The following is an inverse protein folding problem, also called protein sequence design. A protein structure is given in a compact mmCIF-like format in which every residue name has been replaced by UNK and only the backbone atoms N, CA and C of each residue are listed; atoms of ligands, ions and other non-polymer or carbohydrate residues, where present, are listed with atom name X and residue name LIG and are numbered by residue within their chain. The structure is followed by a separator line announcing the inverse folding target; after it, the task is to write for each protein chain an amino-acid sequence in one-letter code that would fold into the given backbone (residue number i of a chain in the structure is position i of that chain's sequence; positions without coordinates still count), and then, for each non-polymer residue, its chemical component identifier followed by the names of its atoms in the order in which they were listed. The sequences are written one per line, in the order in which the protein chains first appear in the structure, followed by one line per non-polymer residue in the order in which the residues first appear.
data_IF_299713210115
#
_entry.id   IF_299713210115
#
_cell.length_a   1.000
_cell.length_b   1.000
_cell.length_c   1.000
_cell.angle_alpha   90.00
_cell.angle_beta   90.00
_cell.angle_gamma   90.00
#
_symmetry.space_group_name_H-M   'P 1'
#
loop_
_entity.id
_entity.type
_entity.pdbx_description
1 polymer ?
#
# COMPACT_ATOMS: atom_id res chain seq x y z
N UNK A 1 5.64 22.80 -0.93
CA UNK A 1 4.59 22.84 -0.12
C UNK A 1 4.40 23.72 1.26
N UNK A 2 5.15 25.21 0.89
CA UNK A 2 5.09 25.73 2.19
C UNK A 2 3.52 26.46 2.74
N UNK A 3 2.36 26.16 2.00
CA UNK A 3 1.08 26.52 2.96
C UNK A 3 0.38 25.48 3.03
N UNK A 4 -0.13 25.30 3.69
CA UNK A 4 -0.61 23.36 4.31
C UNK A 4 -1.98 23.96 5.41
N UNK A 5 -2.98 23.54 5.26
CA UNK A 5 -4.23 23.35 6.71
C UNK A 5 -4.02 22.08 7.00
N UNK A 6 -4.45 21.94 8.48
CA UNK A 6 -4.97 20.85 8.79
C UNK A 6 -6.58 20.46 9.16
N UNK A 7 -6.98 19.15 9.67
CA UNK A 7 -7.79 18.67 9.86
C UNK A 7 -7.49 18.29 10.79
N UNK A 8 -7.98 17.53 12.26
CA UNK A 8 -7.82 16.53 13.16
C UNK A 8 -9.22 15.92 14.05
N UNK A 9 -9.45 14.89 14.19
CA UNK A 9 -11.26 14.94 14.24
C UNK A 9 -10.10 13.37 15.48
N UNK A 10 -10.92 13.51 16.68
CA UNK A 10 -10.25 12.62 17.48
C UNK A 10 -11.12 12.52 19.11
N UNK A 11 -11.13 11.37 19.83
CA UNK A 11 -11.95 10.95 20.96
C UNK A 11 -10.77 10.88 22.08
N UNK A 12 -11.16 11.54 22.92
CA UNK A 12 -10.84 11.70 24.60
C UNK A 12 -12.16 11.19 25.24
N UNK A 13 -12.22 10.38 26.55
CA UNK A 13 -13.00 9.63 26.73
C UNK A 13 -14.64 10.00 26.58
N UNK A 14 -14.35 9.13 25.54
CA UNK A 14 -15.71 8.78 24.28
C UNK A 14 -16.33 10.20 24.17
N UNK A 15 -15.96 11.39 24.46
CA UNK A 15 -16.39 12.81 23.37
C UNK A 15 -15.26 13.25 22.00
N UNK A 16 -16.31 12.87 20.66
CA UNK A 16 -15.59 13.14 19.77
C UNK A 16 -15.30 14.99 19.65
N UNK A 17 -13.91 15.02 19.29
CA UNK A 17 -13.40 16.43 19.13
C UNK A 17 -13.22 17.07 17.63
N UNK A 18 -13.04 18.16 16.68
CA UNK A 18 -12.60 18.34 15.32
C UNK A 18 -12.08 19.41 16.24
N UNK A 19 -11.02 19.81 15.13
CA UNK A 19 -9.61 20.80 15.28
C UNK A 19 -9.21 20.92 14.11
N UNK A 20 -8.74 22.26 13.69
CA UNK A 20 -7.79 22.39 12.69
C UNK A 20 -6.66 23.10 13.81
N UNK A 21 -6.41 23.13 14.96
CA UNK A 21 -4.69 23.41 15.30
C UNK A 21 -3.87 23.26 15.61
N UNK A 22 -2.40 23.43 15.79
CA UNK A 22 -1.46 22.75 16.44
C UNK A 22 -1.55 22.67 17.82
N UNK A 23 -2.37 23.03 18.43
CA UNK A 23 -2.13 22.94 20.05
C UNK A 23 -3.68 22.74 20.50
N UNK A 24 -4.16 22.04 21.51
CA UNK A 24 -4.85 22.01 22.52
C UNK A 24 -4.65 21.70 24.09
N UNK A 25 -5.65 21.49 24.59
CA UNK A 25 -5.51 20.59 26.07
C UNK A 25 -5.14 19.38 26.04
N UNK A 26 -5.54 18.65 24.68
CA UNK A 26 -5.10 17.31 25.27
C UNK A 26 -4.33 16.70 24.35
N UNK A 27 -3.54 18.13 22.87
CA UNK A 27 -2.20 17.33 22.35
C UNK A 27 -1.30 18.62 21.90
N UNK A 28 0.06 18.43 21.62
CA UNK A 28 0.56 19.57 20.68
C UNK A 28 0.90 18.81 19.25
N UNK A 29 0.89 19.73 18.47
CA UNK A 29 1.14 19.04 16.90
C UNK A 29 2.48 19.27 16.81
N UNK A 30 4.20 19.50 16.36
CA UNK A 30 5.20 19.95 16.00
C UNK A 30 4.79 19.41 14.50
N UNK A 31 5.73 20.41 14.03
CA UNK A 31 5.90 20.17 12.45
C UNK A 31 7.51 21.16 11.93
N UNK A 32 7.81 20.00 11.15
CA UNK A 32 9.32 20.67 9.89
C UNK A 32 8.13 20.96 8.56
N UNK A 33 8.32 22.27 8.20
CA UNK A 33 8.08 22.46 6.74
C UNK A 33 9.34 23.17 5.55
N UNK A 34 9.89 21.91 5.34
CA UNK A 34 10.74 22.30 4.06
C UNK A 34 10.12 23.16 2.74
N UNK A 35 10.70 23.18 2.09
CA UNK A 35 10.05 23.47 0.47
C UNK A 35 10.06 22.11 0.06
N UNK A 36 10.31 20.77 -0.06
CA UNK A 36 10.30 19.74 -0.65
C UNK A 36 9.54 18.97 0.73
N UNK A 37 10.00 18.92 1.82
CA UNK A 37 9.33 18.21 3.11
C UNK A 37 8.38 18.35 4.23
N UNK A 38 7.45 17.67 4.40
CA UNK A 38 6.34 17.82 5.88
C UNK A 38 6.54 16.83 6.35
N UNK A 39 6.84 17.23 7.43
CA UNK A 39 6.20 16.20 8.85
C UNK A 39 6.00 16.72 9.83
N UNK A 40 5.07 16.36 10.48
CA UNK A 40 4.08 16.23 11.37
C UNK A 40 4.22 15.07 12.86
N UNK A 41 4.56 15.66 13.98
CA UNK A 41 4.67 15.02 15.04
C UNK A 41 3.78 15.34 15.72
N UNK A 42 2.77 14.59 16.45
CA UNK A 42 1.86 14.73 17.66
C UNK A 42 2.40 14.39 19.12
N UNK A 43 2.17 15.16 19.60
CA UNK A 43 2.76 14.68 21.09
C UNK A 43 1.30 14.64 22.05
N UNK A 44 0.71 13.71 22.71
CA UNK A 44 -0.56 13.71 23.02
C UNK A 44 -0.57 14.14 24.74
N UNK A 45 -1.05 14.40 25.19
CA UNK A 45 -0.85 15.36 26.64
C UNK A 45 -1.97 14.20 27.07
N UNK A 46 -3.27 13.48 26.79
CA UNK A 46 -4.19 12.60 27.33
C UNK A 46 -4.03 11.85 26.09
N UNK A 47 -4.71 9.95 26.28
CA UNK A 47 -4.76 8.93 25.57
C UNK A 47 -5.20 9.63 24.11
N UNK A 48 -5.23 9.68 22.52
CA UNK A 48 -6.09 9.73 21.72
C UNK A 48 -6.43 8.95 20.71
N UNK A 49 -7.91 8.35 20.84
CA UNK A 49 -8.37 7.36 20.29
C UNK A 49 -9.11 7.75 19.11
N UNK A 50 -9.46 6.83 18.06
CA UNK A 50 -10.23 7.22 16.69
C UNK A 50 -9.59 8.42 15.85
N UNK A 51 -8.18 8.46 15.54
CA UNK A 51 -7.68 9.67 15.26
C UNK A 51 -7.77 9.94 13.37
N UNK A 52 -8.54 10.49 13.08
CA UNK A 52 -8.37 10.59 11.53
C UNK A 52 -7.47 12.34 11.12
N UNK A 53 -6.83 12.39 10.98
CA UNK A 53 -5.89 13.10 10.28
C UNK A 53 -5.77 13.62 8.84
N UNK A 54 -5.62 15.13 8.45
CA UNK A 54 -5.34 15.56 7.34
C UNK A 54 -4.94 16.40 6.53
N UNK A 55 -4.21 16.28 5.95
CA UNK A 55 -3.24 17.88 5.90
C UNK A 55 -3.42 18.43 4.44
N UNK A 56 -4.09 19.39 3.96
CA UNK A 56 -4.80 19.52 2.68
C UNK A 56 -3.65 20.82 2.20
N UNK A 57 -2.71 20.52 0.91
CA UNK A 57 -2.03 20.95 0.00
C UNK A 57 -2.84 21.67 -1.04
N UNK A 58 -2.73 23.96 -1.09
CA UNK A 58 -3.20 23.81 -2.45
C UNK A 58 -2.46 23.15 -3.70
N UNK A 59 -2.85 22.84 -4.46
CA UNK A 59 -2.35 22.55 -6.42
C UNK A 59 -3.10 23.14 -7.21
N UNK A 60 -2.36 23.21 -8.05
CA UNK A 60 -2.89 23.83 -9.55
C UNK A 60 -2.38 22.56 -10.97
N UNK A 61 -3.70 22.38 -10.75
CA UNK A 61 -4.39 21.31 -12.14
C UNK A 61 -4.14 21.84 -13.41
N UNK A 62 -3.15 21.35 -14.30
CA UNK A 62 -3.24 21.49 -15.51
C UNK A 62 -4.41 21.11 -16.70
N UNK A 63 -4.77 21.64 -17.66
CA UNK A 63 -6.09 21.00 -18.37
C UNK A 63 -5.61 19.51 -18.88
N UNK A 64 -4.04 19.37 -19.23
CA UNK A 64 -3.39 18.57 -19.65
C UNK A 64 -2.58 17.47 -18.74
N UNK A 65 -2.97 17.49 -17.78
CA UNK A 65 -2.08 16.61 -16.28
C UNK A 65 -2.68 15.24 -16.60
N UNK A 66 -1.70 14.39 -16.14
CA UNK A 66 -1.86 13.36 -15.77
C UNK A 66 -1.78 13.14 -14.39
N UNK A 67 -2.50 12.43 -13.37
CA UNK A 67 -2.35 11.96 -11.99
C UNK A 67 -2.66 10.61 -11.98
N UNK A 68 -1.29 10.20 -11.42
CA UNK A 68 -1.15 8.89 -10.92
C UNK A 68 -1.53 8.37 -9.17
N UNK A 69 -1.88 7.91 -8.56
CA UNK A 69 -1.85 7.67 -6.97
C UNK A 69 -1.66 5.96 -7.23
N UNK A 70 -1.13 5.61 -6.56
CA UNK A 70 -0.44 3.85 -5.94
C UNK A 70 -1.57 3.47 -5.48
N UNK A 71 -1.73 2.28 -6.48
CA UNK A 71 -3.32 1.37 -5.41
C UNK A 71 -2.89 0.53 -4.13
N UNK A 72 -3.93 0.26 -3.49
CA UNK A 72 -3.87 -0.34 -2.10
C UNK A 72 -2.68 -1.82 -2.41
N UNK A 73 -3.57 -2.18 -3.12
CA UNK A 73 -2.78 -3.87 -3.20
C UNK A 73 -3.29 -3.93 -4.88
N UNK A 74 -2.63 -5.50 -5.75
CA UNK A 74 -2.64 -5.94 -6.56
C UNK A 74 -4.27 -5.91 -7.10
N UNK A 75 -4.83 -5.59 -6.66
CA UNK A 75 -6.47 -5.74 -7.36
C UNK A 75 -7.18 -4.32 -6.98
N UNK A 76 -6.49 -3.50 -6.82
CA UNK A 76 -6.77 -1.98 -7.01
C UNK A 76 -6.57 -1.54 -8.39
N UNK A 77 -7.29 -0.52 -8.34
CA UNK A 77 -6.76 0.10 -9.87
C UNK A 77 -5.46 1.03 -9.47
N UNK A 78 -5.06 0.75 -10.68
CA UNK A 78 -3.45 1.31 -10.01
C UNK A 78 -3.08 2.19 -11.95
N UNK A 79 -3.66 3.25 -12.27
CA UNK A 79 -3.20 3.73 -13.85
C UNK A 79 -3.16 5.23 -13.85
N UNK A 80 -2.54 5.89 -14.39
CA UNK A 80 -3.00 7.58 -15.09
C UNK A 80 -4.48 7.87 -15.27
N UNK A 81 -4.74 8.88 -14.33
CA UNK A 81 -6.02 9.65 -15.00
C UNK A 81 -6.03 10.98 -15.46
N UNK A 82 -6.75 10.99 -16.34
CA UNK A 82 -6.64 12.84 -16.21
C UNK A 82 -7.63 13.61 -15.63
N UNK A 83 -7.15 14.47 -15.73
CA UNK A 83 -7.81 15.54 -14.53
C UNK A 83 -9.31 15.37 -14.63
N UNK A 84 -10.34 15.28 -15.66
CA UNK A 84 -11.50 14.70 -15.67
C UNK A 84 -12.10 13.74 -16.10
N UNK A 85 -11.64 12.44 -15.35
CA UNK A 85 -11.75 11.16 -15.56
C UNK A 85 -13.09 11.34 -14.39
N UNK A 86 -13.60 10.42 -14.30
CA UNK A 86 -14.38 10.12 -13.07
C UNK A 86 -13.83 8.74 -12.59
N UNK A 87 -14.14 8.72 -11.36
CA UNK A 87 -13.38 7.87 -10.43
C UNK A 87 -14.24 6.41 -10.79
N UNK A 88 -13.17 5.40 -10.75
CA UNK A 88 -13.97 4.41 -11.07
C UNK A 88 -14.56 3.82 -9.16
N UNK A 89 -15.77 3.97 -9.29
CA UNK A 89 -16.25 3.57 -7.88
C UNK A 89 -17.65 2.39 -8.35
N UNK A 90 -18.01 1.67 -7.02
CA UNK A 90 -19.17 0.42 -7.35
C UNK A 90 -20.45 1.76 -7.70
N UNK A 91 -21.36 1.23 -8.12
CA UNK A 91 -22.46 1.41 -8.35
C UNK A 91 -23.72 1.08 -7.33
N UNK A 92 -24.56 1.63 -7.67
CA UNK A 92 -26.08 1.71 -6.22
C UNK A 92 -25.98 -0.22 -6.04
N UNK A 93 -26.28 -0.86 -7.21
CA UNK A 93 -26.53 -2.34 -7.21
C UNK A 93 -25.43 -3.32 -6.74
N UNK A 94 -24.30 -2.45 -7.14
CA UNK A 94 -22.53 -3.40 -6.80
C UNK A 94 -23.02 -3.33 -4.88
N UNK A 95 -22.87 -1.95 -4.26
CA UNK A 95 -22.86 -1.55 -2.64
C UNK A 95 -23.84 -2.13 -2.20
N UNK A 96 -25.52 -2.31 -2.73
CA UNK A 96 -26.50 -3.15 -2.18
C UNK A 96 -25.88 -5.13 -2.34
N UNK A 97 -25.67 -5.37 -3.10
CA UNK A 97 -25.26 -6.73 -3.47
C UNK A 97 -23.56 -7.38 -2.18
N UNK A 98 -23.10 -6.41 -1.82
CA UNK A 98 -22.19 -6.21 -0.80
C UNK A 98 -22.24 -6.64 0.49
N UNK A 99 -23.85 -6.31 0.62
CA UNK A 99 -24.85 -6.43 2.03
C UNK A 99 -25.21 -7.48 1.99
N UNK A 100 -25.00 -8.04 1.14
CA UNK A 100 -25.51 -10.00 1.34
C UNK A 100 -24.60 -10.77 0.81
N UNK A 101 -23.32 -10.57 -0.14
CA UNK A 101 -22.51 -11.23 -0.15
C UNK A 101 -21.15 -10.48 -0.49
N UNK A 102 -20.07 -10.57 0.03
CA UNK A 102 -18.80 -10.02 -0.44
C UNK A 102 -18.40 -10.49 -1.80
N UNK A 103 -19.51 -9.44 -2.84
CA UNK A 103 -19.25 -9.44 -4.25
C UNK A 103 -18.24 -8.94 -5.07
N UNK A 104 -17.20 -8.21 -4.38
CA UNK A 104 -16.15 -7.75 -4.46
C UNK A 104 -15.14 -7.43 -3.72
N UNK A 105 -13.79 -8.73 -3.89
CA UNK A 105 -13.12 -9.14 -3.80
C UNK A 105 -11.82 -7.88 -3.81
N UNK A 106 -12.01 -6.84 -5.12
CA UNK A 106 -11.59 -6.42 -5.90
C UNK A 106 -11.61 -4.47 -5.62
N UNK A 107 -10.36 -3.61 -4.75
CA UNK A 107 -10.50 -2.63 -4.41
C UNK A 107 -10.22 -2.42 -3.17
N UNK A 108 -10.34 -1.03 -2.78
CA UNK A 108 -10.23 -0.83 -1.19
C UNK A 108 -11.75 -0.24 -0.42
N UNK A 109 -12.66 -0.53 -1.15
CA UNK A 109 -13.89 -0.13 -0.36
C UNK A 109 -14.09 0.14 1.10
N UNK A 110 -13.30 -0.88 1.79
CA UNK A 110 -13.34 -1.14 2.94
C UNK A 110 -12.86 0.06 3.88
N UNK A 111 -11.99 -0.08 3.16
CA UNK A 111 -10.75 1.21 3.87
C UNK A 111 -10.80 2.32 3.71
N UNK A 112 -11.47 2.94 2.43
CA UNK A 112 -11.41 4.41 2.16
C UNK A 112 -12.85 4.48 1.32
N UNK A 113 -13.60 5.42 2.07
CA UNK A 113 -14.30 6.52 1.42
C UNK A 113 -14.13 6.93 0.07
N UNK A 114 -14.96 6.81 -1.45
CA UNK A 114 -14.60 6.87 -2.20
C UNK A 114 -15.38 8.67 -2.23
N UNK A 115 -14.46 9.34 -3.05
CA UNK A 115 -15.29 10.82 -3.37
C UNK A 115 -15.43 10.23 -4.78
N UNK A 116 -16.99 10.99 -5.14
CA UNK A 116 -17.50 9.88 -6.48
C UNK A 116 -17.62 11.17 -7.70
N UNK A 117 -16.59 12.56 -7.41
CA UNK A 117 -16.96 13.70 -7.93
C UNK A 117 -15.64 13.47 -9.35
N UNK A 118 -16.50 13.78 -9.89
CA UNK A 118 -15.23 14.01 -11.47
C UNK A 118 -14.07 14.44 -11.10
N UNK A 119 -13.03 13.89 -11.29
CA UNK A 119 -11.28 14.25 -11.21
C UNK A 119 -11.06 14.20 -9.87
N UNK A 120 -11.76 13.43 -9.14
CA UNK A 120 -11.47 13.13 -7.54
C UNK A 120 -10.57 11.76 -7.53
N UNK A 121 -9.54 11.86 -7.30
CA UNK A 121 -8.78 10.27 -6.91
C UNK A 121 -8.41 10.33 -5.80
N UNK A 122 -7.91 9.14 -5.31
CA UNK A 122 -7.16 8.83 -3.84
C UNK A 122 -6.17 7.27 -4.46
N UNK A 123 -5.20 7.21 -3.92
CA UNK A 123 -3.74 5.92 -3.20
C UNK A 123 -3.57 6.18 -2.24
N UNK A 124 -2.32 5.57 -2.48
CA UNK A 124 -1.49 4.82 -0.75
C UNK A 124 -0.45 5.37 -1.27
N UNK A 125 0.55 6.22 -0.13
CA UNK A 125 2.10 6.08 -0.01
C UNK A 125 2.42 6.43 -0.82
N UNK A 126 2.57 6.82 -2.50
CA UNK A 126 2.61 7.53 -3.34
C UNK A 126 2.19 8.02 -4.66
N UNK A 127 2.10 8.91 -5.11
CA UNK A 127 1.84 9.30 -6.36
C UNK A 127 2.62 10.52 -7.29
N UNK A 128 1.78 10.86 -8.33
CA UNK A 128 2.59 12.08 -8.84
C UNK A 128 1.59 12.37 -9.49
N UNK A 129 2.12 14.09 -9.99
CA UNK A 129 1.07 14.82 -11.46
C UNK A 129 2.29 15.22 -12.62
N UNK A 130 1.32 14.94 -13.41
CA UNK A 130 3.22 14.97 -14.28
C UNK A 130 1.88 15.69 -16.00
N UNK A 131 2.79 16.07 -16.94
CA UNK A 131 2.30 16.63 -18.40
C UNK A 131 3.81 16.31 -19.19
N UNK A 132 3.96 16.65 -20.24
CA UNK A 132 5.20 16.79 -21.09
C UNK A 132 6.41 18.21 -19.90
N UNK A 133 5.88 18.94 -19.44
CA UNK A 133 6.67 19.68 -18.90
C UNK A 133 7.02 19.97 -17.80
N UNK A 134 6.54 19.06 -17.06
CA UNK A 134 6.73 19.12 -16.01
C UNK A 134 6.61 17.58 -14.83
N UNK A 135 6.59 16.85 -13.38
CA UNK A 135 6.88 15.51 -12.79
C UNK A 135 6.81 16.58 -11.52
N UNK A 136 5.93 15.90 -10.44
CA UNK A 136 5.38 16.69 -9.57
C UNK A 136 5.16 15.16 -8.82
N UNK A 137 6.24 14.77 -8.15
CA UNK A 137 5.76 13.34 -7.33
C UNK A 137 5.70 13.55 -5.81
N UNK A 138 4.98 12.85 -4.86
CA UNK A 138 4.53 13.07 -3.52
C UNK A 138 4.90 11.42 -3.08
N UNK A 139 5.21 11.59 -1.99
CA UNK A 139 5.23 10.54 -1.23
C UNK A 139 5.31 10.12 0.15
N UNK A 140 5.25 9.06 0.97
CA UNK A 140 5.52 9.44 2.26
C UNK A 140 6.53 8.38 2.64
N UNK A 141 7.07 8.99 3.80
CA UNK A 141 8.15 8.12 4.69
C UNK A 141 7.54 7.71 5.57
N UNK A 142 6.16 7.35 5.89
CA UNK A 142 5.77 7.29 7.44
C UNK A 142 4.92 6.59 7.44
N UNK A 143 5.22 5.12 6.86
CA UNK A 143 4.59 3.76 6.41
C UNK A 143 4.22 2.70 7.38
N UNK A 144 5.61 3.26 8.14
CA UNK A 144 5.65 2.42 9.61
C UNK A 144 4.48 2.57 10.78
N UNK A 145 4.16 3.65 10.05
CA UNK A 145 3.12 4.42 11.48
C UNK A 145 1.66 4.56 11.17
N UNK A 146 1.49 3.80 9.54
CA UNK A 146 0.24 3.59 9.08
C UNK A 146 -0.03 3.92 7.61
N UNK A 147 -1.03 3.70 6.85
CA UNK A 147 -0.59 3.82 5.50
C UNK A 147 -1.51 5.57 5.80
N UNK A 148 -0.70 6.66 4.53
CA UNK A 148 -1.07 7.43 3.66
C UNK A 148 -1.65 7.49 2.75
N UNK A 149 -3.21 7.45 2.89
CA UNK A 149 -3.79 7.69 1.96
C UNK A 149 -3.38 9.56 1.17
N UNK A 150 -3.21 9.29 -0.27
CA UNK A 150 -3.65 10.78 -0.73
C UNK A 150 -4.71 10.80 -1.47
N UNK A 151 -5.09 11.86 -1.88
CA UNK A 151 -6.28 12.54 -2.49
C UNK A 151 -5.72 13.36 -3.76
N UNK A 152 -6.02 13.16 -4.61
CA UNK A 152 -6.21 14.71 -5.91
C UNK A 152 -7.15 14.84 -5.71
N UNK A 153 -7.91 16.53 -5.77
CA UNK A 153 -8.94 16.85 -5.68
C UNK A 153 -9.12 18.28 -6.58
N UNK A 154 -8.95 17.75 -8.15
CA UNK A 154 -8.66 18.90 -9.45
C UNK A 154 -10.24 19.76 -8.88
N UNK A 155 -11.78 19.58 -8.75
CA UNK A 155 -12.55 20.33 -8.79
C UNK A 155 -11.68 21.55 -7.21
N UNK A 156 -11.17 21.29 -6.25
CA UNK A 156 -11.24 21.95 -5.00
C UNK A 156 -9.69 22.61 -5.43
N UNK A 157 -8.81 21.96 -6.18
CA UNK A 157 -7.13 22.43 -6.73
C UNK A 157 -6.31 22.16 -5.35
N UNK A 158 -6.79 21.07 -4.84
CA UNK A 158 -5.77 20.38 -3.74
C UNK A 158 -5.20 19.27 -4.01
N UNK A 159 -4.17 18.97 -3.25
CA UNK A 159 -3.94 17.74 -2.49
C UNK A 159 -3.60 17.34 -0.96
N UNK A 160 -4.48 15.98 -0.61
CA UNK A 160 -4.88 15.72 0.44
C UNK A 160 -4.16 14.58 1.01
N UNK A 161 -3.00 14.89 2.17
CA UNK A 161 -2.57 13.53 2.74
C UNK A 161 -3.72 13.51 4.50
N UNK A 162 -3.84 11.88 3.97
CA UNK A 162 -4.77 11.51 5.17
C UNK A 162 -4.17 10.31 6.06
N UNK A 163 -4.58 10.34 7.05
CA UNK A 163 -4.08 9.16 8.11
C UNK A 163 -5.02 8.56 8.93
N UNK A 164 -5.44 7.42 8.44
CA UNK A 164 -6.42 7.24 9.73
C UNK A 164 -5.93 6.25 10.79
N UNK A 165 -6.33 6.50 12.03
CA UNK A 165 -6.13 5.56 12.89
C UNK A 165 -6.94 5.48 14.04
N UNK A 166 -8.21 4.72 13.71
CA UNK A 166 -9.21 3.95 13.72
C UNK A 166 -9.35 2.88 15.22
N UNK A 167 -8.57 2.38 14.67
CA UNK A 167 -7.53 0.81 15.50
C UNK A 167 -6.78 1.28 16.61
N UNK A 168 -6.01 2.50 16.43
CA UNK A 168 -4.97 3.21 17.22
C UNK A 168 -5.38 3.94 18.34
N UNK A 169 -4.92 3.76 19.83
CA UNK A 169 -4.77 5.21 20.61
C UNK A 169 -3.23 5.50 20.70
N UNK A 170 -3.46 6.54 21.00
CA UNK A 170 -1.96 7.31 20.80
C UNK A 170 -1.87 8.07 21.77
N UNK A 171 -0.90 7.35 23.28
CA UNK A 171 -0.46 7.17 24.13
C UNK A 171 0.90 8.31 24.28
N UNK A 172 1.93 8.30 22.89
CA UNK A 172 3.04 8.85 23.13
C UNK A 172 3.71 9.38 21.75
N UNK A 173 4.39 10.04 21.47
CA UNK A 173 4.46 11.03 20.42
C UNK A 173 4.36 9.78 19.09
N UNK A 174 3.90 10.36 18.08
CA UNK A 174 3.51 9.87 17.09
C UNK A 174 3.79 10.79 15.68
N UNK A 175 3.97 10.01 14.98
CA UNK A 175 4.21 10.77 13.43
C UNK A 175 2.64 10.99 12.60
N UNK A 176 2.11 11.75 12.66
CA UNK A 176 0.88 11.62 11.96
C UNK A 176 1.02 11.86 10.65
N UNK A 177 1.83 12.49 9.74
CA UNK A 177 2.39 12.64 8.25
C UNK A 177 3.74 13.28 8.31
N UNK A 178 4.63 12.03 7.45
CA UNK A 178 5.83 12.97 6.86
C UNK A 178 5.65 12.28 5.53
N UNK A 179 6.16 13.18 4.62
CA UNK A 179 5.62 13.42 3.18
C UNK A 179 6.69 14.24 2.48
N UNK A 180 7.25 14.10 0.98
CA UNK A 180 7.75 14.46 0.49
C UNK A 180 6.78 15.07 -1.35
N UNK A 181 7.73 16.20 -1.69
CA UNK A 181 7.65 16.41 -2.55
C UNK A 181 8.46 16.91 -3.83
N UNK A 182 8.80 15.81 -4.43
CA UNK A 182 9.99 15.92 -5.45
C UNK A 182 9.31 16.78 -6.90
N UNK A 183 10.07 17.31 -7.43
CA UNK A 183 10.05 17.44 -9.12
C UNK A 183 11.30 17.26 -9.40
N UNK A 184 10.80 17.26 -10.86
CA UNK A 184 12.12 17.27 -11.90
C UNK A 184 12.10 15.55 -13.05
N UNK A 185 12.97 15.08 -13.76
CA UNK A 185 12.86 13.72 -14.31
C UNK A 185 12.97 12.77 -13.53
N UNK A 186 11.66 12.25 -14.24
CA UNK A 186 11.26 10.69 -13.22
C UNK A 186 12.20 9.84 -12.83
N UNK A 187 12.70 9.33 -13.45
CA UNK A 187 14.04 8.42 -12.81
C UNK A 187 14.82 8.75 -11.62
N UNK A 188 15.17 10.26 -11.78
CA UNK A 188 16.13 10.89 -10.34
C UNK A 188 14.94 10.87 -9.30
N UNK A 189 13.85 11.61 -9.49
CA UNK A 189 12.89 11.62 -8.29
C UNK A 189 12.46 10.69 -7.97
N UNK A 190 12.22 9.17 -8.41
CA UNK A 190 11.85 8.06 -7.85
C UNK A 190 13.60 7.39 -7.20
N UNK A 191 14.75 7.78 -7.19
CA UNK A 191 15.71 6.90 -7.00
C UNK A 191 16.36 7.79 -5.55
N UNK A 192 16.00 9.84 -5.80
CA UNK A 192 15.80 10.49 -4.51
C UNK A 192 14.78 9.77 -3.69
N UNK A 193 13.82 9.47 -3.80
CA UNK A 193 12.78 9.09 -3.16
C UNK A 193 13.25 7.93 -2.24
N UNK A 194 13.25 6.70 -3.13
CA UNK A 194 13.98 5.42 -2.37
C UNK A 194 15.28 5.48 -1.49
N UNK A 195 16.08 6.49 -2.04
CA UNK A 195 17.03 7.03 -1.25
C UNK A 195 16.97 7.24 0.21
N UNK A 196 15.75 8.60 0.51
CA UNK A 196 15.05 9.27 1.14
C UNK A 196 14.59 8.16 2.06
N UNK A 197 13.99 7.68 1.66
CA UNK A 197 13.26 6.12 2.47
C UNK A 197 14.30 5.35 3.03
N UNK A 198 15.40 5.51 2.68
CA UNK A 198 16.65 4.71 3.14
C UNK A 198 16.74 3.12 3.38
N UNK A 199 15.35 2.65 1.88
CA UNK A 199 15.33 1.16 2.23
C UNK A 199 16.76 0.12 1.99
N UNK A 200 16.65 -0.85 2.80
CA UNK A 200 18.36 -1.63 2.45
C UNK A 200 18.15 -2.46 1.45
N UNK A 201 19.37 -2.17 1.07
CA UNK A 201 19.16 -3.43 -0.60
C UNK A 201 18.61 -4.73 -0.02
N UNK A 202 17.98 -5.21 -1.26
CA UNK A 202 17.25 -6.72 -1.03
C UNK A 202 18.79 -7.80 -0.83
N UNK A 203 18.31 -8.63 -0.02
CA UNK A 203 19.46 -9.77 0.11
C UNK A 203 19.69 -10.39 -1.48
N UNK A 204 18.83 -10.73 -2.02
CA UNK A 204 18.93 -11.62 -3.22
C UNK A 204 19.27 -9.85 -4.35
N UNK A 205 19.72 -10.51 -5.96
CA UNK A 205 19.83 -9.55 -6.87
C UNK A 205 18.36 -9.61 -7.93
N UNK A 206 18.99 -9.65 -9.33
CA UNK A 206 18.33 -10.35 -9.85
C UNK A 206 18.27 -12.04 -10.34
N UNK A 207 16.99 -12.45 -10.07
CA UNK A 207 16.64 -14.04 -9.71
C UNK A 207 15.81 -14.08 -11.24
N UNK A 208 15.47 -15.51 -11.51
CA UNK A 208 14.44 -16.17 -12.15
C UNK A 208 13.69 -17.20 -11.80
N UNK A 209 12.51 -17.05 -11.63
CA UNK A 209 11.73 -18.83 -10.70
C UNK A 209 10.86 -18.99 -11.35
N UNK A 210 11.02 -20.58 -10.59
CA UNK A 210 9.39 -20.90 -11.61
C UNK A 210 8.54 -21.25 -10.01
N UNK A 211 7.29 -21.16 -10.73
CA UNK A 211 6.34 -21.12 -9.27
C UNK A 211 4.96 -21.89 -10.22
N UNK A 212 4.42 -22.81 -8.92
CA UNK A 212 3.65 -23.75 -9.16
C UNK A 212 2.24 -23.36 -9.91
N UNK A 213 1.55 -21.87 -9.99
CA UNK A 213 0.65 -21.64 -9.80
C UNK A 213 0.16 -21.66 -11.19
N UNK A 214 0.54 -20.76 -12.44
CA UNK A 214 -0.28 -21.36 -13.48
C UNK A 214 -0.39 -22.76 -13.96
N UNK A 215 0.26 -23.87 -14.02
CA UNK A 215 -0.15 -25.21 -14.17
C UNK A 215 -1.09 -25.91 -13.24
N UNK A 216 -1.21 -25.26 -11.66
CA UNK A 216 -1.80 -26.03 -10.94
C UNK A 216 -2.89 -25.64 -10.16
N UNK A 217 -2.65 -24.16 -10.16
CA UNK A 217 -3.29 -23.65 -9.56
C UNK A 217 -3.14 -23.99 -7.40
N UNK A 218 -3.99 -24.25 -6.65
CA UNK A 218 -4.14 -24.58 -5.63
C UNK A 218 -4.31 -25.98 -5.61
N UNK A 219 -4.54 -26.87 -6.95
CA UNK A 219 -4.11 -28.22 -6.40
C UNK A 219 -2.74 -29.10 -7.01
N UNK A 220 -2.35 -28.02 -5.92
CA UNK A 220 -0.41 -28.89 -5.88
C UNK A 220 -0.23 -29.49 -4.59
N UNK A 221 0.44 -31.14 -5.04
CA UNK A 221 1.22 -32.03 -4.25
C UNK A 221 2.23 -32.23 -4.21
N UNK A 222 2.70 -32.62 -3.14
CA UNK A 222 4.10 -32.91 -2.65
C UNK A 222 4.70 -33.90 -3.86
N UNK A 223 4.24 -35.04 -4.47
CA UNK A 223 4.57 -35.48 -5.82
C UNK A 223 4.78 -34.36 -7.10
N UNK A 224 3.78 -33.96 -6.84
CA UNK A 224 3.80 -32.79 -8.15
C UNK A 224 5.11 -31.83 -8.17
N UNK A 225 5.21 -31.40 -6.73
CA UNK A 225 6.74 -30.83 -6.62
C UNK A 225 7.44 -31.63 -6.88
N UNK A 226 7.89 -32.65 -6.49
CA UNK A 226 9.40 -33.36 -6.65
C UNK A 226 9.21 -33.93 -8.37
N UNK A 227 7.61 -34.34 -9.00
CA UNK A 227 8.11 -33.96 -10.15
C UNK A 227 8.85 -32.97 -11.02
N UNK A 228 8.33 -31.65 -10.86
CA UNK A 228 8.12 -30.66 -11.47
C UNK A 228 9.71 -30.45 -11.33
N UNK A 229 10.28 -30.26 -10.04
CA UNK A 229 11.99 -30.59 -9.30
C UNK A 229 12.59 -31.22 -10.42
N UNK A 230 12.27 -32.33 -10.68
CA UNK A 230 12.44 -33.33 -11.48
C UNK A 230 12.97 -33.12 -13.08
N UNK A 231 11.74 -32.38 -13.62
CA UNK A 231 11.43 -31.49 -14.66
C UNK A 231 12.07 -30.93 -14.92
N UNK A 232 12.45 -29.59 -13.91
CA UNK A 232 13.39 -28.43 -14.45
C UNK A 232 14.74 -28.55 -14.35
N UNK A 233 15.08 -29.98 -13.81
CA UNK A 233 16.60 -30.07 -13.95
C UNK A 233 16.88 -30.13 -15.49
N UNK A 234 15.74 -30.21 -16.51
CA UNK A 234 16.58 -30.76 -17.87
C UNK A 234 16.14 -29.60 -18.31
N UNK A 235 15.29 -28.48 -18.25
CA UNK A 235 15.41 -27.19 -19.00
C UNK A 235 16.84 -26.30 -19.20
N UNK A 236 16.96 -26.44 -20.15
CA UNK A 236 18.27 -25.40 -20.42
C UNK A 236 18.05 -24.03 -20.23
N UNK A 237 17.73 -23.76 -18.86
CA UNK A 237 17.17 -21.90 -18.45
C UNK A 237 17.91 -21.93 -17.17
N UNK A 238 18.44 -21.06 -16.86
CA UNK A 238 18.70 -20.47 -15.71
C UNK A 238 17.55 -20.54 -14.38
N UNK A 239 17.40 -21.52 -13.79
CA UNK A 239 16.22 -20.93 -12.58
C UNK A 239 16.98 -20.88 -11.14
N UNK A 240 17.11 -19.58 -10.94
CA UNK A 240 17.55 -19.58 -8.94
C UNK A 240 16.34 -20.09 -8.19
N UNK A 241 15.02 -19.81 -8.04
CA UNK A 241 14.23 -20.01 -7.47
C UNK A 241 13.06 -21.35 -7.66
N UNK A 242 12.75 -21.54 -6.97
CA UNK A 242 11.03 -22.39 -7.48
C UNK A 242 10.36 -22.45 -5.93
N UNK A 243 9.57 -21.93 -6.11
CA UNK A 243 8.41 -21.23 -5.45
C UNK A 243 7.30 -22.19 -5.30
N UNK A 244 6.59 -22.55 -4.53
CA UNK A 244 5.53 -23.14 -4.31
C UNK A 244 4.32 -22.49 -3.90
N UNK A 245 3.53 -22.18 -4.35
CA UNK A 245 2.40 -21.16 -4.74
C UNK A 245 1.02 -21.51 -4.03
N UNK A 246 -0.08 -20.98 -4.04
CA UNK A 246 -1.25 -21.13 -3.01
C UNK A 246 -1.68 -22.62 -3.34
N UNK A 247 -2.57 -22.94 -1.97
CA UNK A 247 -2.88 -24.59 -2.08
C UNK A 247 -2.16 -25.74 -1.41
N UNK A 248 -0.80 -25.46 -0.83
CA UNK A 248 0.12 -25.90 0.46
C UNK A 248 -0.83 -26.24 1.64
N UNK A 249 -1.34 -25.00 1.99
CA UNK A 249 -2.01 -24.80 3.31
C UNK A 249 -3.55 -25.46 3.38
N UNK A 250 -3.76 -25.89 4.98
CA UNK A 250 -5.15 -26.32 4.83
C UNK A 250 -6.53 -25.25 4.61
N UNK A 251 -6.16 -23.57 4.95
CA UNK A 251 -6.87 -22.45 4.63
C UNK A 251 -5.70 -21.68 4.62
N UNK A 252 -6.57 -20.83 3.44
CA UNK A 252 -5.83 -19.55 3.26
C UNK A 252 -5.82 -18.79 4.06
N UNK A 253 -4.86 -18.29 4.90
CA UNK A 253 -4.26 -17.45 6.36
C UNK A 253 -3.76 -18.35 7.11
N UNK A 254 -3.95 -19.74 6.74
CA UNK A 254 -3.08 -20.64 8.13
C UNK A 254 -1.52 -21.05 6.95
N UNK A 255 -0.28 -20.02 7.01
CA UNK A 255 0.60 -19.83 6.45
C UNK A 255 1.68 -20.58 7.14
N UNK A 256 1.17 -21.83 8.50
CA UNK A 256 1.91 -22.00 9.22
C UNK A 256 1.39 -23.90 9.30
N UNK A 257 0.28 -23.62 8.61
CA UNK A 257 -0.80 -25.57 8.90
C UNK A 257 -0.58 -25.73 7.31
N UNK A 258 0.53 -26.47 6.83
CA UNK A 258 0.32 -26.93 5.27
C UNK A 258 -0.71 -28.36 5.45
N UNK A 259 -1.41 -28.64 4.46
CA UNK A 259 -2.03 -29.72 4.52
C UNK A 259 -1.98 -31.10 4.36
N UNK A 260 -2.00 -31.42 5.29
CA UNK A 260 -1.29 -33.06 5.66
C UNK A 260 -1.42 -34.21 4.78
N UNK A 261 -2.39 -34.21 3.57
CA UNK A 261 -2.80 -34.29 2.84
C UNK A 261 -2.21 -34.66 1.08
N UNK A 262 -2.00 -33.52 1.26
CA UNK A 262 -0.91 -32.58 0.14
C UNK A 262 0.52 -32.94 0.66
N UNK A 263 0.94 -32.78 1.34
CA UNK A 263 2.16 -32.34 1.77
C UNK A 263 2.47 -33.33 3.14
N UNK A 264 2.32 -34.61 3.00
CA UNK A 264 2.52 -35.60 4.25
C UNK A 264 4.05 -35.06 5.16
N UNK A 265 4.63 -34.76 4.14
CA UNK A 265 6.11 -34.47 4.84
C UNK A 265 6.76 -33.41 5.49
N UNK A 266 5.53 -32.61 5.01
CA UNK A 266 5.58 -30.85 5.09
C UNK A 266 6.54 -30.19 4.94
N UNK A 267 6.40 -28.87 4.49
CA UNK A 267 7.25 -27.76 4.02
C UNK A 267 8.87 -28.39 4.18
N UNK A 268 8.96 -28.48 5.64
CA UNK A 268 10.26 -28.52 5.82
C UNK A 268 11.16 -29.29 4.95
N UNK A 269 10.69 -30.63 4.42
CA UNK A 269 11.52 -32.02 3.67
C UNK A 269 11.13 -31.30 2.24
N UNK A 270 10.30 -30.52 2.08
CA UNK A 270 10.02 -30.13 0.78
C UNK A 270 11.00 -29.37 0.35
N UNK A 271 11.48 -28.52 1.27
CA UNK A 271 12.47 -26.85 0.87
C UNK A 271 13.35 -27.86 0.79
N UNK A 272 14.11 -28.30 2.03
CA UNK A 272 15.11 -29.28 1.59
C UNK A 272 15.50 -29.50 0.33
N UNK A 273 14.18 -30.26 -0.30
CA UNK A 273 14.51 -31.48 -1.72
C UNK A 273 14.60 -30.16 -2.78
N UNK A 274 14.64 -28.86 -2.66
CA UNK A 274 14.37 -27.55 -3.24
C UNK A 274 15.56 -27.37 -3.46
N UNK A 275 16.45 -27.51 -2.08
CA UNK A 275 17.84 -26.63 -1.84
C UNK A 275 18.54 -27.86 -2.46
N UNK A 276 18.41 -28.96 -2.14
CA UNK A 276 19.51 -30.56 -2.96
C UNK A 276 19.33 -30.22 -4.42
N UNK A 277 18.40 -29.71 -5.43
CA UNK A 277 18.51 -29.63 -6.36
C UNK A 277 19.33 -28.33 -6.83
N UNK A 278 19.63 -27.80 -5.60
CA UNK A 278 20.41 -26.09 -6.15
C UNK A 278 19.17 -24.98 -6.05
N UNK A 279 18.35 -25.27 -5.84
CA UNK A 279 17.41 -23.84 -6.35
C UNK A 279 17.03 -23.02 -4.53
N UNK A 280 16.75 -22.09 -4.08
CA UNK A 280 16.60 -21.34 -3.29
C UNK A 280 15.24 -21.78 -3.32
N UNK A 281 14.73 -22.32 -2.12
CA UNK A 281 12.91 -22.51 -1.97
C UNK A 281 12.38 -21.26 -1.94
N UNK A 282 11.38 -20.81 -2.52
CA UNK A 282 10.19 -19.92 -2.31
C UNK A 282 8.85 -20.81 -1.93
N UNK A 283 7.93 -19.92 -1.46
CA UNK A 283 6.82 -19.83 -0.83
C UNK A 283 6.22 -18.58 -1.00
N UNK A 284 4.89 -18.81 -1.55
CA UNK A 284 3.42 -17.84 -1.66
C UNK A 284 3.04 -17.56 -0.20
N UNK A 285 2.33 -16.19 -0.09
CA UNK A 285 1.67 -15.84 0.94
C UNK A 285 1.07 -14.77 0.68
N UNK A 286 -0.07 -14.99 1.31
CA UNK A 286 -1.41 -13.44 1.33
C UNK A 286 -1.05 -12.50 2.44
N UNK A 287 -0.51 -12.01 3.10
CA UNK A 287 -0.73 -11.26 4.88
C UNK A 287 -0.95 -10.10 4.46
N UNK A 288 -2.19 -9.56 4.37
CA UNK A 288 -3.10 -8.67 3.64
C UNK A 288 -4.29 -9.19 3.11
#
# INVERSE_FOLDING_TARGET
MKRFKINIEYMVDKVLYKTNVFETEHFNIKYTALESHIKLDVTPLVPLEKVTFKMTVPYDFRSNDRIFLNGYQSWTECREHFVDDEPITLNLKQQALRLIKPTSPYGDYDFVKYDRRKGCFHGFSYGYVRNIDHFDFFGSLSERFGYTIIRANVPDREIIFERDLEGVTIKNEYTLIDVIHYKGEENQVYDKYFETMNIQKPRVGRTNGYTTWYNYYQNITEDIVTTDLESLSKVDSKIDIFQIDDGYETFVGDWLDPNPAKFPDGMKAVAQRIHDKGYMAGIWIAPF
#
